data_IF_558779315464
#
_entry.id   IF_558779315464
#
_cell.length_a   1.000
_cell.length_b   1.000
_cell.length_c   1.000
_cell.angle_alpha   90.00
_cell.angle_beta   90.00
_cell.angle_gamma   90.00
#
_symmetry.space_group_name_H-M   'P 1'
#
loop_
_entity.id
_entity.type
_entity.pdbx_description
1 polymer ?
#
# COMPACT_ATOMS: atom_id res chain seq x y z
N UNK A 1 12.68 33.74 -1.62
CA UNK A 1 12.19 34.21 -2.94
C UNK A 1 10.90 33.14 -3.64
N UNK A 2 10.28 31.95 -3.16
CA UNK A 2 9.77 31.14 -3.84
C UNK A 2 8.37 31.50 -2.33
N UNK A 3 8.91 31.39 -1.08
CA UNK A 3 8.00 32.16 0.03
C UNK A 3 7.59 33.85 -0.01
N UNK A 4 8.61 34.56 -0.85
CA UNK A 4 8.00 35.84 -1.38
C UNK A 4 6.92 36.16 -2.42
N UNK A 5 7.26 35.18 -2.61
CA UNK A 5 6.82 35.41 -4.79
C UNK A 5 4.87 34.66 -4.07
N UNK A 6 5.05 33.61 -3.43
CA UNK A 6 4.00 33.25 -2.92
C UNK A 6 3.11 33.81 -1.60
N UNK A 7 3.57 35.13 -0.79
CA UNK A 7 3.20 35.76 0.17
C UNK A 7 3.27 35.07 1.34
N UNK A 8 3.62 33.67 1.77
CA UNK A 8 3.37 33.01 2.53
C UNK A 8 4.44 31.89 2.73
N UNK A 9 4.65 32.06 4.35
CA UNK A 9 6.04 31.13 4.79
C UNK A 9 5.90 29.36 4.51
N UNK A 10 6.51 28.79 4.01
CA UNK A 10 6.40 27.38 3.73
C UNK A 10 7.63 26.30 4.70
N UNK A 11 8.35 26.95 5.50
CA UNK A 11 9.40 26.31 6.56
C UNK A 11 9.39 27.28 8.14
N UNK A 12 9.18 26.65 8.36
CA UNK A 12 9.54 27.10 9.96
C UNK A 12 11.11 26.46 9.90
N UNK A 13 12.21 27.59 10.89
CA UNK A 13 13.35 27.99 11.11
C UNK A 13 13.81 27.44 12.59
N UNK A 14 13.82 26.18 13.12
CA UNK A 14 14.28 26.19 14.38
C UNK A 14 15.42 25.85 14.37
N UNK A 15 16.57 26.78 14.95
CA UNK A 15 17.75 26.56 14.55
C UNK A 15 18.43 26.12 13.67
N UNK A 16 19.40 25.13 14.09
CA UNK A 16 19.29 24.09 12.91
C UNK A 16 18.76 22.82 12.06
N UNK A 17 17.66 23.02 12.51
CA UNK A 17 16.32 22.27 11.83
C UNK A 17 15.55 23.40 11.29
N UNK A 18 14.84 22.38 10.12
CA UNK A 18 14.08 22.87 8.86
C UNK A 18 13.12 22.07 9.02
N UNK A 19 11.65 22.22 8.75
CA UNK A 19 10.46 21.44 8.95
C UNK A 19 9.13 22.45 7.62
N UNK A 20 8.76 21.44 7.56
CA UNK A 20 7.20 22.22 6.52
C UNK A 20 6.51 23.12 7.65
N UNK A 21 5.87 24.30 7.31
CA UNK A 21 4.60 24.41 7.56
C UNK A 21 3.78 23.94 7.07
N UNK A 22 2.07 24.09 8.31
CA UNK A 22 0.80 23.28 7.19
C UNK A 22 0.77 23.68 5.68
N UNK A 23 1.01 24.94 5.35
CA UNK A 23 1.11 25.60 4.35
C UNK A 23 2.16 24.89 2.87
N UNK A 24 3.08 24.65 3.82
CA UNK A 24 4.25 24.33 3.16
C UNK A 24 4.27 22.86 2.35
N UNK A 25 4.09 22.16 3.61
CA UNK A 25 3.04 20.84 3.63
C UNK A 25 2.17 20.29 2.21
N UNK A 26 1.00 21.54 2.61
CA UNK A 26 -0.08 21.76 1.30
C UNK A 26 0.14 22.03 -0.09
N UNK A 27 1.45 23.24 -0.46
CA UNK A 27 2.53 23.58 -1.47
C UNK A 27 2.99 22.30 -1.89
N UNK A 28 3.98 21.58 -1.00
CA UNK A 28 4.35 20.79 -1.46
C UNK A 28 3.72 19.54 -2.56
N UNK A 29 2.54 18.89 -2.07
CA UNK A 29 1.75 18.41 -2.65
C UNK A 29 1.67 18.79 -4.26
N UNK A 30 1.18 20.21 -4.15
CA UNK A 30 1.23 20.67 -5.74
C UNK A 30 2.33 21.28 -6.36
N UNK A 31 3.68 21.12 -5.89
CA UNK A 31 5.27 21.46 -6.64
C UNK A 31 5.33 19.79 -7.23
N UNK A 32 4.96 18.82 -6.33
CA UNK A 32 4.99 17.11 -6.74
C UNK A 32 4.86 16.98 -7.88
N UNK A 33 3.06 17.69 -8.24
CA UNK A 33 2.28 16.93 -8.76
C UNK A 33 2.28 17.94 -10.70
N UNK A 34 3.39 19.06 -9.96
CA UNK A 34 3.87 20.30 -11.27
C UNK A 34 5.08 19.57 -12.08
N UNK A 35 6.32 19.32 -10.94
CA UNK A 35 7.21 18.63 -11.39
C UNK A 35 6.98 17.38 -12.31
N UNK A 36 6.17 16.61 -11.53
CA UNK A 36 5.55 15.13 -12.51
C UNK A 36 4.87 15.24 -13.90
N UNK A 37 3.76 16.77 -14.13
CA UNK A 37 3.57 16.86 -15.00
C UNK A 37 4.60 17.02 -15.90
N UNK A 38 5.43 17.90 -15.50
CA UNK A 38 6.47 18.78 -16.49
C UNK A 38 7.19 17.53 -17.11
N UNK A 39 7.70 16.59 -15.79
CA UNK A 39 8.51 15.27 -16.52
C UNK A 39 7.91 14.34 -17.37
N UNK A 40 6.22 14.00 -17.82
CA UNK A 40 5.16 13.75 -18.27
C UNK A 40 5.07 14.06 -19.92
N UNK A 41 5.37 15.42 -19.83
CA UNK A 41 5.45 16.52 -20.74
C UNK A 41 6.63 16.26 -22.03
N UNK A 42 7.79 16.19 -21.06
CA UNK A 42 9.03 16.00 -21.92
C UNK A 42 9.40 14.75 -22.61
N UNK A 43 8.57 13.71 -21.75
CA UNK A 43 8.56 12.14 -21.99
C UNK A 43 7.93 11.91 -23.18
N UNK A 44 6.80 12.58 -23.49
CA UNK A 44 5.56 12.78 -24.67
C UNK A 44 6.35 12.95 -25.90
N UNK A 45 7.16 14.31 -25.77
CA UNK A 45 8.17 14.74 -27.05
C UNK A 45 9.41 13.89 -27.42
N UNK A 46 9.38 12.58 -26.76
CA UNK A 46 10.30 11.56 -27.53
C UNK A 46 9.59 10.30 -27.72
N UNK A 47 8.71 10.09 -28.08
CA UNK A 47 7.98 8.41 -28.44
C UNK A 47 8.48 7.44 -28.50
N UNK A 48 9.86 7.75 -29.31
CA UNK A 48 10.58 6.52 -30.20
C UNK A 48 10.96 5.59 -29.41
N UNK A 49 11.17 5.40 -27.96
CA UNK A 49 11.30 3.90 -27.44
C UNK A 49 11.19 4.23 -25.85
N UNK A 50 10.47 2.86 -25.41
CA UNK A 50 10.53 3.17 -23.81
C UNK A 50 11.66 3.31 -22.66
N UNK A 51 11.75 4.32 -22.63
CA UNK A 51 12.94 5.24 -21.83
C UNK A 51 12.22 6.20 -20.80
N UNK A 52 12.76 6.76 -19.58
CA UNK A 52 12.72 7.33 -18.63
C UNK A 52 12.35 6.47 -17.48
N UNK A 53 10.97 7.06 -16.38
CA UNK A 53 11.19 6.17 -15.23
C UNK A 53 9.50 6.31 -14.86
N UNK A 54 9.40 4.95 -13.95
CA UNK A 54 8.65 4.27 -13.81
C UNK A 54 8.32 4.12 -12.14
N UNK A 55 7.38 4.95 -11.80
CA UNK A 55 7.12 5.12 -10.57
C UNK A 55 5.74 4.11 -9.99
N UNK A 56 6.20 3.12 -10.00
CA UNK A 56 5.25 1.96 -9.37
C UNK A 56 5.08 1.92 -7.40
N UNK A 57 3.72 1.98 -7.43
CA UNK A 57 3.22 1.61 -6.02
C UNK A 57 2.57 0.05 -5.78
N UNK A 58 3.07 -0.45 -4.60
CA UNK A 58 2.62 -1.38 -4.27
C UNK A 58 2.31 -2.00 -3.32
N UNK A 59 1.43 -2.84 -2.80
CA UNK A 59 1.40 -3.52 -1.11
C UNK A 59 2.30 -4.19 -0.71
N UNK A 60 2.76 -4.16 0.19
CA UNK A 60 4.24 -4.71 0.65
C UNK A 60 4.05 -6.45 0.45
N UNK A 61 2.24 -7.24 0.35
CA UNK A 61 2.19 -8.13 0.31
C UNK A 61 2.55 -8.99 -1.26
N UNK A 62 2.10 -7.84 -2.11
CA UNK A 62 2.23 -7.92 -3.60
C UNK A 62 3.95 -7.78 -3.73
N UNK A 63 4.83 -6.69 -2.85
CA UNK A 63 5.65 -6.69 -3.64
C UNK A 63 6.77 -7.82 -2.99
N UNK A 64 6.57 -8.10 -1.67
CA UNK A 64 7.47 -9.65 -1.70
C UNK A 64 6.89 -10.56 -2.40
N UNK A 65 5.52 -10.93 -2.72
CA UNK A 65 5.34 -12.32 -3.48
C UNK A 65 4.67 -12.34 -4.91
N UNK A 66 4.44 -11.17 -5.57
CA UNK A 66 4.23 -11.22 -7.11
C UNK A 66 5.48 -10.02 -7.91
N UNK A 67 5.66 -8.94 -7.10
CA UNK A 67 6.60 -8.38 -8.28
C UNK A 67 7.83 -8.55 -8.39
N UNK A 68 8.46 -9.57 -7.48
CA UNK A 68 10.07 -9.86 -8.31
C UNK A 68 10.22 -10.43 -9.43
N UNK A 69 8.88 -11.94 -9.92
CA UNK A 69 9.03 -12.15 -11.55
C UNK A 69 8.70 -11.00 -12.42
N UNK A 70 7.66 -10.19 -12.18
CA UNK A 70 7.35 -9.25 -12.83
C UNK A 70 8.38 -8.35 -13.18
N UNK A 71 8.85 -7.97 -12.31
CA UNK A 71 10.18 -6.58 -12.45
C UNK A 71 10.97 -7.28 -13.14
N UNK A 72 11.94 -8.65 -13.01
CA UNK A 72 12.60 -9.20 -13.75
C UNK A 72 12.52 -9.11 -15.32
N UNK A 73 11.17 -9.33 -15.68
CA UNK A 73 10.34 -9.82 -16.87
C UNK A 73 10.68 -8.28 -17.60
N UNK A 74 10.35 -7.44 -16.82
CA UNK A 74 10.05 -5.86 -17.00
C UNK A 74 11.57 -5.30 -17.25
N UNK A 75 12.21 -5.41 -16.60
CA UNK A 75 13.55 -5.09 -16.77
C UNK A 75 14.36 -5.72 -18.05
N UNK A 76 14.48 -6.91 -18.49
CA UNK A 76 14.47 -7.47 -19.73
C UNK A 76 13.70 -6.61 -21.06
N UNK A 77 12.59 -6.30 -20.75
CA UNK A 77 12.00 -6.11 -21.99
C UNK A 77 12.27 -4.60 -22.15
N UNK A 78 12.68 -3.74 -21.01
CA UNK A 78 12.38 -2.25 -21.38
C UNK A 78 13.82 -1.83 -20.14
N UNK A 79 14.96 -2.24 -20.89
CA UNK A 79 16.11 -1.79 -19.80
C UNK A 79 16.66 -0.36 -19.57
N UNK A 80 15.60 0.86 -20.64
CA UNK A 80 16.07 1.95 -20.83
C UNK A 80 15.23 2.30 -19.52
N UNK A 81 14.42 2.13 -18.72
CA UNK A 81 12.99 2.12 -17.92
C UNK A 81 14.37 2.47 -16.92
N UNK A 82 14.27 3.75 -16.14
CA UNK A 82 14.02 3.67 -14.77
C UNK A 82 13.04 3.09 -13.70
N UNK A 83 12.87 2.11 -12.58
CA UNK A 83 11.77 1.97 -12.29
C UNK A 83 11.79 1.92 -10.85
N UNK A 84 11.01 2.96 -10.40
CA UNK A 84 11.03 2.97 -8.74
C UNK A 84 9.92 2.59 -7.91
N UNK A 85 10.28 1.67 -7.08
CA UNK A 85 9.24 0.53 -6.32
C UNK A 85 9.06 1.35 -4.91
N UNK A 86 7.95 1.59 -4.61
CA UNK A 86 7.45 2.26 -3.24
C UNK A 86 6.02 1.68 -2.60
N UNK A 87 6.57 1.08 -1.29
CA UNK A 87 5.29 0.32 -0.71
C UNK A 87 4.49 1.19 0.59
N UNK A 88 3.21 0.87 0.28
CA UNK A 88 2.41 1.70 1.22
C UNK A 88 0.89 1.17 1.32
N UNK A 89 0.20 1.58 2.11
CA UNK A 89 -1.41 1.12 1.86
C UNK A 89 -2.43 1.12 0.93
N UNK A 90 -3.23 0.48 0.45
CA UNK A 90 -4.07 0.91 -0.57
C UNK A 90 -4.42 2.25 -1.36
N UNK A 91 -4.87 3.12 0.43
CA UNK A 91 -5.52 4.15 0.06
C UNK A 91 -4.38 5.05 -0.06
N UNK A 92 -2.83 4.82 0.67
CA UNK A 92 -1.67 5.75 0.38
C UNK A 92 -1.81 5.83 -1.42
N UNK A 93 -1.34 4.66 -1.40
CA UNK A 93 -1.25 4.20 -3.18
C UNK A 93 -1.98 4.75 -4.32
N UNK A 94 -3.51 4.78 -4.14
CA UNK A 94 -4.31 5.25 -4.76
C UNK A 94 -3.87 6.54 -4.87
N UNK A 95 -4.61 7.37 -4.09
CA UNK A 95 -4.11 8.76 -3.58
C UNK A 95 -2.79 9.15 -4.33
N UNK A 96 -1.93 8.29 -3.99
CA UNK A 96 -0.74 8.37 -4.73
C UNK A 96 -0.44 8.73 -6.26
N UNK A 97 -1.05 7.88 -7.48
CA UNK A 97 -1.78 7.52 -8.17
C UNK A 97 -2.42 9.07 -8.80
N UNK A 98 -3.80 9.20 -7.94
CA UNK A 98 -4.56 10.52 -8.17
C UNK A 98 -4.09 11.68 -8.11
N UNK A 99 -2.70 11.89 -7.27
CA UNK A 99 -1.78 13.10 -7.33
C UNK A 99 -0.59 13.27 -7.62
N UNK A 100 -0.46 12.58 -8.89
CA UNK A 100 0.77 12.19 -9.91
C UNK A 100 2.18 11.74 -9.17
N UNK A 101 2.31 11.71 -8.04
CA UNK A 101 2.99 11.04 -7.45
C UNK A 101 3.84 9.64 -7.71
N UNK A 102 2.73 8.62 -7.92
CA UNK A 102 3.02 7.39 -8.70
C UNK A 102 2.61 7.52 -10.07
N UNK A 103 2.83 6.81 -11.05
CA UNK A 103 2.58 6.49 -12.46
C UNK A 103 1.08 5.58 -12.32
N UNK A 104 1.46 4.44 -11.40
CA UNK A 104 0.67 3.14 -11.33
C UNK A 104 0.80 2.85 -10.01
N UNK A 105 -0.05 1.57 -9.62
CA UNK A 105 -0.04 1.11 -8.53
C UNK A 105 -0.68 -0.53 -8.12
N UNK A 106 -0.41 -1.49 -7.42
CA UNK A 106 -1.04 -2.46 -7.05
C UNK A 106 -1.61 -2.42 -5.79
N UNK A 107 -3.00 -2.49 -5.51
CA UNK A 107 -3.99 -1.94 -4.72
C UNK A 107 -5.03 -3.04 -4.45
N UNK A 108 -4.87 -3.41 -2.90
CA UNK A 108 -6.10 -4.39 -2.67
C UNK A 108 -7.81 -3.61 -2.38
N UNK A 109 -8.44 -4.35 -3.57
CA UNK A 109 -10.05 -3.78 -3.61
C UNK A 109 -10.71 -4.43 -2.57
N UNK A 110 -11.11 -3.18 -1.82
CA UNK A 110 -12.10 -4.08 -0.91
C UNK A 110 -13.50 -3.82 -1.32
N UNK A 111 -14.42 -3.63 -0.18
CA UNK A 111 -15.61 -3.77 -0.49
C UNK A 111 -15.88 -1.77 -0.90
N UNK A 112 -16.89 -1.91 -1.91
CA UNK A 112 -17.16 -0.88 -2.83
C UNK A 112 -15.84 -0.20 -3.56
N UNK A 113 -14.78 -0.85 -3.95
CA UNK A 113 -13.56 -0.32 -4.75
C UNK A 113 -14.18 -0.29 -6.06
N UNK A 114 -15.31 -0.70 -6.83
CA UNK A 114 -15.57 -0.28 -8.36
C UNK A 114 -16.37 1.18 -8.34
N UNK A 115 -17.02 1.81 -7.07
CA UNK A 115 -17.50 2.76 -6.87
C UNK A 115 -16.16 4.08 -6.90
N UNK A 116 -15.05 3.34 -5.87
CA UNK A 116 -14.02 4.46 -5.74
C UNK A 116 -12.88 4.90 -7.27
N UNK A 117 -13.10 4.15 -7.96
CA UNK A 117 -12.56 4.20 -9.66
C UNK A 117 -13.45 5.18 -10.04
N UNK A 118 -14.68 5.36 -9.93
CA UNK A 118 -15.79 6.30 -10.93
C UNK A 118 -16.10 7.73 -10.35
N UNK A 119 -15.65 8.70 -11.53
CA UNK A 119 -15.13 9.64 -11.05
C UNK A 119 -13.94 10.14 -10.73
N UNK A 120 -13.02 9.35 -10.38
CA UNK A 120 -11.45 9.50 -9.83
C UNK A 120 -10.13 9.94 -10.90
N UNK A 121 -10.74 9.65 -12.27
CA UNK A 121 -9.94 10.19 -13.25
C UNK A 121 -8.73 8.70 -12.90
N UNK A 122 -9.26 7.56 -12.80
CA UNK A 122 -7.98 6.44 -12.49
C UNK A 122 -9.06 5.89 -13.45
N UNK A 123 -8.13 4.65 -14.24
CA UNK A 123 -8.31 3.18 -14.39
C UNK A 123 -8.33 2.34 -13.95
N UNK A 124 -8.71 0.96 -13.83
CA UNK A 124 -8.15 -0.28 -13.01
C UNK A 124 -8.42 -1.25 -13.64
N UNK A 125 -7.17 -2.63 -13.65
CA UNK A 125 -7.97 -3.67 -14.16
C UNK A 125 -7.46 -5.10 -12.64
N UNK A 126 -8.35 -6.03 -12.56
CA UNK A 126 -7.65 -7.10 -11.43
C UNK A 126 -6.40 -7.39 -12.17
N UNK A 127 -5.85 -8.49 -11.45
CA UNK A 127 -4.24 -8.96 -11.77
C UNK A 127 -4.40 -9.90 -10.98
N UNK A 128 -4.39 -9.79 -9.93
CA UNK A 128 -4.34 -11.30 -8.94
C UNK A 128 -5.88 -11.21 -7.82
N UNK A 129 -5.92 -12.58 -7.35
CA UNK A 129 -6.81 -13.09 -6.66
C UNK A 129 -5.80 -13.08 -5.16
N UNK A 130 -6.00 -12.31 -4.00
CA UNK A 130 -5.53 -13.05 -3.23
C UNK A 130 -6.49 -14.16 -1.48
N UNK A 131 -6.20 -15.19 -1.59
CA UNK A 131 -6.54 -15.52 -0.29
C UNK A 131 -6.32 -15.04 1.04
N UNK A 132 -6.70 -14.46 2.15
CA UNK A 132 -6.39 -13.57 2.92
C UNK A 132 -6.98 -14.41 4.19
N UNK A 133 -5.91 -15.20 5.08
CA UNK A 133 -5.93 -15.73 6.22
C UNK A 133 -5.93 -14.70 7.41
N UNK A 134 -7.02 -15.08 8.61
CA UNK A 134 -6.55 -14.83 10.08
C UNK A 134 -5.55 -15.36 10.31
N UNK A 135 -4.53 -15.15 11.58
CA UNK A 135 -3.58 -15.98 11.52
C UNK A 135 -3.35 -15.77 13.08
N UNK A 136 -3.34 -16.65 14.03
CA UNK A 136 -3.78 -17.04 15.40
C UNK A 136 -2.52 -17.43 16.45
N UNK A 137 -2.51 -17.62 17.38
CA UNK A 137 -1.18 -18.24 18.20
C UNK A 137 -1.41 -19.30 18.23
N UNK A 138 -0.04 -19.61 18.68
CA UNK A 138 -0.46 -21.81 18.34
C UNK A 138 -1.20 -22.31 19.28
N UNK A 139 -1.00 -21.38 20.29
CA UNK A 139 -2.31 -21.98 22.03
C UNK A 139 -3.18 -21.36 22.10
N UNK A 140 -3.64 -20.29 21.16
CA UNK A 140 -5.25 -20.65 20.85
C UNK A 140 -6.20 -21.44 20.60
N UNK A 141 -7.52 -21.83 20.96
CA UNK A 141 -7.72 -22.74 20.75
C UNK A 141 -8.36 -23.15 19.32
N UNK A 142 -8.86 -24.49 18.71
CA UNK A 142 -9.25 -24.22 17.63
C UNK A 142 -10.59 -23.39 17.80
N UNK A 143 -10.18 -23.15 16.30
CA UNK A 143 -11.81 -22.01 16.20
C UNK A 143 -11.74 -22.41 14.38
N UNK A 144 -13.25 -22.32 14.20
CA UNK A 144 -14.05 -22.53 12.75
C UNK A 144 -14.18 -21.82 12.15
N UNK A 145 -14.35 -20.04 13.00
CA UNK A 145 -15.23 -19.20 12.01
C UNK A 145 -14.41 -17.88 13.00
N UNK A 146 -14.11 -16.77 11.67
CA UNK A 146 -13.97 -15.49 12.90
C UNK A 146 -14.74 -14.71 13.94
N UNK A 147 -15.78 -15.53 14.37
CA UNK A 147 -16.57 -15.22 15.33
C UNK A 147 -16.61 -15.31 16.50
N UNK A 148 -16.01 -16.53 16.39
CA UNK A 148 -15.26 -17.61 17.32
C UNK A 148 -13.88 -17.37 18.08
N UNK A 149 -13.19 -16.33 16.88
CA UNK A 149 -11.70 -15.84 17.96
C UNK A 149 -11.69 -14.57 19.04
N UNK A 150 -11.00 -15.11 20.08
CA UNK A 150 -11.23 -14.42 21.65
C UNK A 150 -10.57 -13.12 21.66
N UNK A 151 -9.47 -13.39 21.04
CA UNK A 151 -8.41 -12.34 21.13
C UNK A 151 -8.83 -10.86 20.53
N UNK A 152 -8.28 -9.76 21.17
CA UNK A 152 -9.32 -8.03 21.08
C UNK A 152 -8.17 -7.68 20.43
N UNK A 153 -6.69 -7.77 20.67
CA UNK A 153 -5.78 -7.12 19.75
C UNK A 153 -5.33 -7.66 17.99
N UNK A 154 -5.20 -6.59 16.90
CA UNK A 154 -4.62 -6.80 16.09
C UNK A 154 -3.58 -6.69 15.67
N UNK A 155 -2.39 -6.95 15.26
CA UNK A 155 -1.33 -6.71 14.98
C UNK A 155 -1.46 -5.93 13.39
N UNK A 156 -1.60 -5.35 12.50
CA UNK A 156 -1.93 -4.95 11.22
C UNK A 156 -0.94 -4.02 10.66
N UNK A 157 -1.17 -3.43 9.69
CA UNK A 157 -0.72 -2.33 8.99
C UNK A 157 -1.19 -1.15 9.31
N UNK A 158 -0.78 0.56 8.73
CA UNK A 158 -1.68 1.64 8.98
C UNK A 158 -2.80 1.80 8.79
N UNK A 159 -3.49 2.55 8.94
CA UNK A 159 -5.13 2.91 8.42
C UNK A 159 -4.78 3.45 6.66
N UNK A 160 -5.60 2.76 6.12
CA UNK A 160 -5.73 2.75 4.78
C UNK A 160 -5.46 1.54 4.26
N UNK A 161 -5.08 0.45 4.98
CA UNK A 161 -4.86 -0.84 4.39
C UNK A 161 -5.80 -1.55 4.40
N UNK A 162 -6.55 -1.93 3.20
CA UNK A 162 -7.78 -2.80 3.06
C UNK A 162 -7.77 -4.12 3.62
N UNK A 163 -6.84 -5.07 4.15
CA UNK A 163 -6.40 -6.20 4.55
C UNK A 163 -6.54 -5.71 6.41
N UNK A 164 -5.96 -4.99 7.13
CA UNK A 164 -6.70 -4.37 8.16
C UNK A 164 -8.23 -3.90 8.41
N UNK A 165 -8.77 -2.94 7.51
CA UNK A 165 -9.94 -3.06 7.26
C UNK A 165 -11.14 -4.19 7.59
N UNK A 166 -11.04 -5.05 6.42
CA UNK A 166 -11.31 -6.36 6.29
C UNK A 166 -11.30 -7.49 7.94
N UNK A 167 -10.12 -7.26 8.98
CA UNK A 167 -9.97 -7.93 9.42
C UNK A 167 -10.88 -7.01 10.87
N UNK A 168 -10.46 -5.94 11.02
CA UNK A 168 -11.51 -4.89 12.08
C UNK A 168 -13.03 -5.30 11.50
N UNK A 169 -13.25 -5.21 10.03
CA UNK A 169 -14.74 -5.65 10.29
C UNK A 169 -15.70 -6.97 11.16
N UNK A 170 -14.52 -7.91 10.66
CA UNK A 170 -14.55 -9.63 10.66
C UNK A 170 -14.91 -9.43 12.38
N UNK A 171 -13.79 -9.31 12.79
CA UNK A 171 -13.46 -9.16 14.26
C UNK A 171 -14.60 -7.93 15.35
N UNK A 172 -15.01 -7.10 14.34
CA UNK A 172 -16.03 -6.65 15.20
C UNK A 172 -15.62 -5.73 16.62
N UNK A 173 -16.09 -4.86 17.47
CA UNK A 173 -15.57 -3.89 18.47
C UNK A 173 -15.83 -4.66 19.80
N UNK A 174 -15.21 -4.44 20.56
CA UNK A 174 -14.08 -3.72 21.00
C UNK A 174 -12.60 -4.23 20.39
N UNK A 175 -12.11 -3.74 19.66
CA UNK A 175 -10.81 -4.36 18.73
C UNK A 175 -9.86 -3.01 19.29
N UNK A 176 -8.23 -3.65 19.77
CA UNK A 176 -7.00 -2.44 19.74
C UNK A 176 -6.48 -2.90 18.73
N UNK A 177 -6.11 -1.84 18.09
CA UNK A 177 -5.05 -2.35 16.73
C UNK A 177 -3.68 -2.23 17.85
N UNK A 178 -2.70 -3.18 17.36
CA UNK A 178 -1.48 -2.53 17.31
C UNK A 178 -0.64 -2.74 15.84
N UNK A 179 -0.17 -1.25 15.59
CA UNK A 179 0.35 -0.89 14.44
C UNK A 179 1.78 -1.35 14.13
N UNK A 180 1.86 -2.26 13.51
CA UNK A 180 3.40 -2.54 12.99
C UNK A 180 3.98 -2.57 10.95
N UNK A 181 4.83 -2.34 11.17
CA UNK A 181 5.46 -1.53 9.48
C UNK A 181 5.66 -2.86 8.74
N UNK A 182 5.48 -4.57 9.03
CA UNK A 182 5.73 -5.62 8.09
C UNK A 182 5.09 -6.84 8.18
N UNK A 183 4.93 -8.00 7.42
CA UNK A 183 4.37 -8.95 7.82
C UNK A 183 5.22 -9.93 8.60
N UNK A 184 6.46 -9.71 9.22
CA UNK A 184 7.76 -10.04 9.92
C UNK A 184 7.30 -9.95 11.05
N UNK A 185 7.01 -8.76 11.74
CA UNK A 185 6.82 -7.98 12.78
C UNK A 185 5.06 -8.60 13.09
N UNK A 186 4.35 -8.57 12.11
CA UNK A 186 2.75 -9.23 12.58
C UNK A 186 2.95 -10.38 12.93
N UNK A 187 3.74 -11.40 12.06
CA UNK A 187 3.56 -12.82 12.75
C UNK A 187 4.29 -12.93 14.45
N UNK A 188 5.31 -11.87 14.53
CA UNK A 188 5.87 -12.27 15.42
C UNK A 188 5.40 -11.96 16.90
N UNK A 189 4.80 -11.02 16.58
CA UNK A 189 3.88 -10.35 17.52
C UNK A 189 2.32 -11.17 18.02
N UNK A 190 1.86 -11.70 16.76
CA UNK A 190 0.82 -13.35 17.43
C UNK A 190 1.68 -14.53 17.31
N UNK A 191 3.30 -14.35 16.99
CA UNK A 191 3.74 -15.70 17.97
C UNK A 191 4.08 -15.76 19.24
N UNK A 192 3.74 -14.42 19.97
CA UNK A 192 4.25 -14.05 21.17
C UNK A 192 2.89 -14.17 21.78
N UNK A 193 1.59 -14.62 21.48
CA UNK A 193 -0.01 -15.00 22.14
C UNK A 193 -0.36 -13.91 22.47
N UNK A 194 -0.51 -12.63 21.96
CA UNK A 194 -1.47 -11.52 22.72
C UNK A 194 -2.58 -11.14 21.30
N UNK A 195 -1.90 -11.38 20.51
CA UNK A 195 -2.78 -10.78 19.03
C UNK A 195 -3.43 -11.75 17.96
N UNK A 196 -3.74 -11.20 17.37
CA UNK A 196 -4.03 -11.80 15.94
C UNK A 196 -3.44 -11.21 14.43
N UNK A 197 -3.37 -11.67 13.65
CA UNK A 197 -3.20 -11.03 12.45
C UNK A 197 -3.53 -11.31 11.26
N UNK A 198 -3.04 -10.66 10.20
CA UNK A 198 -4.09 -11.33 8.65
C UNK A 198 -2.67 -10.96 7.77
N UNK A 199 -3.09 -11.99 6.84
CA UNK A 199 -1.80 -12.07 5.83
C UNK A 199 -2.64 -12.92 4.53
N UNK A 200 -2.40 -12.38 3.33
CA UNK A 200 -2.46 -13.42 2.33
C UNK A 200 -1.66 -14.44 2.17
N UNK A 201 -2.43 -15.45 1.91
CA UNK A 201 -1.58 -16.93 1.95
C UNK A 201 -0.56 -16.94 1.39
N UNK A 202 -0.54 -15.95 -0.01
CA UNK A 202 0.85 -15.88 -0.66
C UNK A 202 1.96 -15.70 0.32
N UNK A 203 1.98 -14.72 0.75
CA UNK A 203 2.81 -14.04 1.90
C UNK A 203 3.22 -15.03 3.32
N UNK A 204 2.64 -15.79 3.38
CA UNK A 204 2.63 -16.67 4.37
C UNK A 204 3.60 -17.73 3.93
N UNK A 205 3.15 -18.72 2.44
CA UNK A 205 4.05 -19.60 2.12
C UNK A 205 5.73 -18.95 1.71
N UNK A 206 5.94 -17.71 2.00
CA UNK A 206 7.21 -17.37 1.03
C UNK A 206 7.88 -16.94 2.27
N UNK A 207 7.33 -16.58 4.04
CA UNK A 207 8.17 -16.43 5.16
C UNK A 207 8.73 -17.47 5.94
N UNK A 208 8.25 -18.77 5.84
CA UNK A 208 8.38 -19.86 6.58
C UNK A 208 7.30 -19.60 7.70
N UNK A 209 6.83 -20.24 8.47
CA UNK A 209 6.40 -19.83 9.71
C UNK A 209 6.12 -20.76 10.74
N UNK A 210 6.76 -19.99 12.03
CA UNK A 210 6.59 -20.44 13.65
C UNK A 210 5.09 -20.74 13.35
N UNK A 211 5.16 -22.10 14.02
CA UNK A 211 3.68 -22.61 14.72
C UNK A 211 2.76 -22.12 15.04
N UNK A 212 1.74 -21.61 14.36
CA UNK A 212 0.86 -21.00 13.83
C UNK A 212 -0.76 -21.56 13.45
N UNK A 213 -1.28 -20.98 14.23
CA UNK A 213 -3.27 -21.45 13.26
C UNK A 213 -3.62 -20.66 12.37
N UNK A 214 -4.23 -20.87 11.58
CA UNK A 214 -4.91 -20.14 10.28
C UNK A 214 -6.43 -20.45 10.21
N UNK A 215 -6.96 -19.27 9.93
CA UNK A 215 -8.38 -19.83 9.03
C UNK A 215 -8.61 -18.69 8.29
N UNK A 216 -9.53 -19.08 6.99
CA UNK A 216 -9.40 -18.11 5.61
C UNK A 216 -10.83 -17.31 6.12
N UNK A 217 -10.38 -15.72 5.80
CA UNK A 217 -10.72 -14.67 6.49
C UNK A 217 -11.44 -14.19 5.30
N UNK A 218 -11.15 -13.59 3.96
CA UNK A 218 -11.74 -13.78 2.55
C UNK A 218 -11.09 -13.60 1.54
N UNK A 219 -11.47 -13.65 0.25
CA UNK A 219 -10.80 -13.32 -0.71
C UNK A 219 -10.49 -12.05 -1.57
N UNK A 220 -9.64 -11.15 -2.00
CA UNK A 220 -9.79 -10.04 -2.27
C UNK A 220 -8.82 -9.86 -3.55
N UNK A 221 -8.89 -9.34 -4.18
CA UNK A 221 -8.76 -8.80 -5.90
C UNK A 221 -7.58 -7.73 -5.58
N UNK A 222 -6.31 -8.00 -5.83
CA UNK A 222 -5.28 -7.02 -6.52
C UNK A 222 -5.51 -6.42 -7.58
N UNK A 223 -5.92 -4.97 -7.76
CA UNK A 223 -5.53 -4.42 -8.98
C UNK A 223 -4.36 -3.45 -9.26
N UNK A 224 -4.09 -3.17 -10.72
CA UNK A 224 -3.35 -2.45 -11.70
C UNK A 224 -4.06 -1.37 -11.19
N UNK A 225 -3.95 -0.08 -10.97
CA UNK A 225 -4.35 1.44 -11.29
C UNK A 225 -3.33 2.18 -11.51
N UNK A 226 -4.09 3.19 -12.93
CA UNK A 226 -3.28 4.21 -13.33
C UNK A 226 -3.87 5.10 -13.26
N UNK A 227 -3.70 6.50 -14.07
CA UNK A 227 -4.54 7.41 -14.74
C UNK A 227 -5.08 7.34 -15.97
N UNK A 228 -6.06 7.97 -16.23
CA UNK A 228 -6.68 8.19 -17.73
C UNK A 228 -6.04 8.95 -17.99
N UNK A 229 -5.55 8.66 -19.19
CA UNK A 229 -4.45 9.55 -20.47
C UNK A 229 -5.51 10.75 -20.82
#
# INVERSE_FOLDING_TARGET
QLEEDLGVELFLRDGKRMSLTERGSEFLAYAEQLLALADEARQSMHPAEPGGRLRLGSMESTAASRLPALLASYHKACPRVALEVSTGTSRALFDGVRARRLDCALVAAGPGWAGELDGSGLRGEPLFREELLMILPAEHPPVHDVAEVRLRTLAGFARGCTYRQLAEDSLGTPLTVQEVGSYHAILACVAAGACVGVLPRSVLQLLGTPPLRSLPLAEVDTWLVWREG
#
